data_IF_087663643435
#
_entry.id   IF_087663643435
#
_cell.length_a   1.000
_cell.length_b   1.000
_cell.length_c   1.000
_cell.angle_alpha   90.00
_cell.angle_beta   90.00
_cell.angle_gamma   90.00
#
_symmetry.space_group_name_H-M   'P 1'
#
loop_
_entity.id
_entity.type
_entity.pdbx_description
1 polymer ?
#
# COMPACT_ATOMS: atom_id res chain seq x y z
N UNK A 1 -6.50 24.05 35.50
CA UNK A 1 -7.33 22.79 35.06
C UNK A 1 -6.21 22.23 34.36
N UNK A 2 -6.17 20.60 35.64
CA UNK A 2 -5.22 19.59 35.14
C UNK A 2 -5.86 18.41 34.13
N UNK A 3 -4.87 19.25 32.32
CA UNK A 3 -4.99 18.03 32.06
C UNK A 3 -4.91 16.76 32.07
N UNK A 4 -5.86 16.15 32.17
CA UNK A 4 -6.05 14.40 32.51
C UNK A 4 -5.48 13.63 31.33
N UNK A 5 -4.37 13.43 31.95
CA UNK A 5 -3.31 12.23 31.15
C UNK A 5 -3.91 11.14 30.22
N UNK A 6 -4.17 11.51 28.74
CA UNK A 6 -4.79 10.69 27.90
C UNK A 6 -4.62 9.26 28.66
N UNK A 7 -5.66 8.36 28.61
CA UNK A 7 -5.19 6.84 29.29
C UNK A 7 -4.94 5.87 27.54
N UNK A 8 -5.13 6.43 27.01
CA UNK A 8 -4.22 5.52 25.53
C UNK A 8 -2.40 5.65 26.05
N UNK A 9 -1.90 6.83 26.75
CA UNK A 9 -0.32 7.32 26.68
C UNK A 9 0.37 6.51 28.42
N UNK A 10 -0.94 5.87 29.13
CA UNK A 10 -0.75 4.73 30.24
C UNK A 10 0.30 3.59 29.85
N UNK A 11 1.09 3.52 30.34
CA UNK A 11 2.11 2.20 30.41
C UNK A 11 2.67 2.07 29.25
N UNK A 12 3.05 3.22 28.04
CA UNK A 12 3.61 3.36 27.13
C UNK A 12 5.59 4.25 28.30
N UNK A 13 6.39 3.59 27.62
CA UNK A 13 7.71 3.82 28.21
C UNK A 13 8.18 5.37 27.48
N UNK A 14 9.09 6.16 28.04
CA UNK A 14 8.88 7.59 27.54
C UNK A 14 9.04 8.03 26.07
N UNK A 15 10.04 6.57 25.30
CA UNK A 15 10.16 6.38 23.94
C UNK A 15 9.40 6.09 22.88
N UNK A 16 8.39 5.28 23.64
CA UNK A 16 7.10 4.60 23.09
C UNK A 16 6.17 5.70 23.04
N UNK A 17 5.91 6.15 24.30
CA UNK A 17 4.99 7.96 24.42
C UNK A 17 5.23 9.25 23.37
N UNK A 18 6.54 9.39 23.63
CA UNK A 18 7.30 10.27 22.33
C UNK A 18 6.98 9.83 21.07
N UNK A 19 7.23 8.51 20.62
CA UNK A 19 6.74 7.96 19.24
C UNK A 19 4.97 8.37 18.92
N UNK A 20 4.66 8.02 20.00
CA UNK A 20 2.72 7.85 19.76
C UNK A 20 2.25 9.57 19.81
N UNK A 21 2.84 10.45 20.26
CA UNK A 21 2.17 11.91 20.27
C UNK A 21 2.87 12.79 19.26
N UNK A 22 3.96 12.55 18.77
CA UNK A 22 4.76 13.25 17.73
C UNK A 22 4.13 12.82 16.35
N UNK A 23 3.09 13.19 15.97
CA UNK A 23 2.57 12.70 14.86
C UNK A 23 2.31 13.94 13.68
N UNK A 24 2.73 14.90 13.98
CA UNK A 24 2.32 16.06 12.91
C UNK A 24 3.70 15.99 12.40
N UNK A 25 4.56 15.54 11.89
CA UNK A 25 5.36 15.12 11.39
C UNK A 25 6.05 14.28 10.79
N UNK A 26 6.51 13.74 9.28
CA UNK A 26 7.12 12.59 9.19
C UNK A 26 8.02 11.21 10.23
N UNK A 27 8.09 10.46 10.76
CA UNK A 27 8.74 10.25 11.46
C UNK A 27 9.51 8.38 11.07
N UNK A 28 10.24 8.26 11.32
CA UNK A 28 10.89 6.64 11.72
C UNK A 28 11.12 5.87 13.07
N UNK A 29 10.15 5.18 13.36
CA UNK A 29 10.64 4.40 14.62
C UNK A 29 11.64 2.93 14.29
N UNK A 30 12.52 2.77 15.11
CA UNK A 30 13.49 1.97 14.84
C UNK A 30 13.23 0.93 16.21
N UNK A 31 12.92 -0.48 16.16
CA UNK A 31 12.42 -1.24 17.48
C UNK A 31 12.75 -2.36 17.51
N UNK A 32 13.90 -3.02 17.91
CA UNK A 32 13.62 -4.53 17.96
C UNK A 32 12.70 -5.33 17.88
N UNK A 33 12.47 -6.33 18.32
CA UNK A 33 11.36 -7.29 18.18
C UNK A 33 11.06 -7.44 19.70
N UNK A 34 9.85 -7.63 19.68
CA UNK A 34 9.30 -7.06 21.40
C UNK A 34 9.20 -6.16 22.13
N UNK A 35 9.93 -5.26 21.11
CA UNK A 35 10.23 -3.92 21.76
C UNK A 35 8.84 -3.11 21.93
N UNK A 36 7.42 -3.79 21.52
CA UNK A 36 6.13 -3.47 21.53
C UNK A 36 6.05 -2.37 20.03
N UNK A 37 6.36 -2.55 18.95
CA UNK A 37 6.24 -1.60 17.58
C UNK A 37 4.91 -1.35 17.64
N UNK A 38 3.96 -2.78 17.34
CA UNK A 38 2.27 -2.50 17.07
C UNK A 38 1.38 -1.98 18.57
N UNK A 39 2.07 -2.11 19.45
CA UNK A 39 2.08 -1.30 20.46
C UNK A 39 1.80 0.65 20.56
N UNK A 40 3.42 0.60 20.19
CA UNK A 40 3.56 1.65 19.56
C UNK A 40 1.95 2.61 17.93
N UNK A 41 2.16 1.89 17.46
CA UNK A 41 1.56 2.34 16.16
C UNK A 41 -0.29 1.99 16.51
N UNK A 42 -0.40 1.46 17.23
CA UNK A 42 -2.02 1.25 17.90
C UNK A 42 -2.43 2.50 18.37
N UNK A 43 -1.86 2.43 19.58
CA UNK A 43 -1.15 3.47 20.65
C UNK A 43 -1.64 4.62 19.84
N UNK A 44 -0.94 5.18 18.80
CA UNK A 44 -0.60 6.58 18.25
C UNK A 44 -1.87 6.59 17.47
N UNK A 45 -2.89 5.79 16.32
CA UNK A 45 -4.07 5.49 15.91
C UNK A 45 -4.71 6.52 16.85
N UNK A 46 -4.98 5.83 17.89
CA UNK A 46 -5.93 5.95 18.46
C UNK A 46 -5.50 7.37 19.57
N UNK A 47 -4.17 7.89 19.61
CA UNK A 47 -4.45 9.07 20.45
C UNK A 47 -4.64 10.13 19.29
N UNK A 48 -4.40 9.94 17.98
CA UNK A 48 -4.77 10.73 16.68
C UNK A 48 -6.15 11.35 16.92
N UNK A 49 -6.55 9.77 16.90
CA UNK A 49 -8.29 10.14 16.95
C UNK A 49 -8.98 11.02 18.01
N UNK A 50 -8.29 10.53 19.10
CA UNK A 50 -8.08 11.38 20.12
C UNK A 50 -7.99 12.28 19.90
N UNK A 51 -6.74 13.28 19.68
CA UNK A 51 -6.43 14.63 19.55
C UNK A 51 -7.91 15.17 18.03
N UNK A 52 -8.67 14.18 17.97
CA UNK A 52 -9.55 15.19 16.53
C UNK A 52 -9.04 14.66 15.69
N UNK A 53 -8.30 13.85 14.97
CA UNK A 53 -7.88 13.58 13.28
C UNK A 53 -8.89 12.92 12.93
N UNK A 54 -9.74 12.74 11.95
CA UNK A 54 -10.84 12.32 11.56
C UNK A 54 -10.65 10.70 10.92
N UNK A 55 -11.08 9.71 11.33
CA UNK A 55 -10.61 8.50 11.37
C UNK A 55 -10.71 8.10 9.58
N UNK A 56 -11.31 8.69 8.77
CA UNK A 56 -11.04 8.56 7.24
C UNK A 56 -9.80 9.45 6.61
N UNK A 57 -9.30 10.10 7.35
CA UNK A 57 -7.64 10.69 7.12
C UNK A 57 -6.77 9.68 7.29
N UNK A 58 -7.11 8.32 7.96
CA UNK A 58 -6.29 7.95 8.46
C UNK A 58 -5.70 6.78 7.76
N UNK A 59 -4.79 6.41 7.22
CA UNK A 59 -4.23 4.93 6.63
C UNK A 59 -3.10 3.94 6.89
N UNK A 60 -3.64 3.18 7.72
CA UNK A 60 -2.70 2.15 8.53
C UNK A 60 -2.44 1.23 7.80
N UNK A 61 -1.11 0.50 7.48
CA UNK A 61 -0.68 -0.70 6.27
C UNK A 61 0.17 -1.45 7.15
N UNK A 62 -0.07 -2.81 6.50
CA UNK A 62 1.20 -3.91 6.96
C UNK A 62 1.23 -5.04 6.31
N UNK A 63 2.08 -5.98 6.18
CA UNK A 63 1.98 -6.99 5.50
C UNK A 63 1.31 -8.17 5.32
N UNK A 64 0.71 -8.14 6.44
CA UNK A 64 -0.34 -9.48 6.59
C UNK A 64 -2.01 -8.89 7.09
N UNK A 65 -2.73 -9.74 6.69
CA UNK A 65 -4.10 -9.84 6.96
C UNK A 65 -4.46 -10.15 8.83
N UNK A 66 -3.39 -11.03 8.83
CA UNK A 66 -3.85 -11.54 10.56
C UNK A 66 -3.00 -10.21 11.10
N UNK A 67 -1.86 -9.42 10.89
CA UNK A 67 -1.71 -8.17 11.42
C UNK A 67 -2.82 -6.94 11.11
N UNK A 68 -3.36 -7.07 10.61
CA UNK A 68 -4.16 -5.71 10.12
C UNK A 68 -5.32 -5.78 10.86
N UNK A 69 -5.99 -7.73 10.84
CA UNK A 69 -6.94 -7.96 12.27
C UNK A 69 -6.55 -7.48 13.44
N UNK A 70 -5.63 -8.08 13.89
CA UNK A 70 -4.89 -7.61 15.26
C UNK A 70 -4.99 -6.36 15.63
N UNK A 71 -4.23 -5.29 14.60
CA UNK A 71 -4.35 -3.92 14.86
C UNK A 71 -5.44 -3.65 14.93
N UNK A 72 -6.97 -3.98 14.28
CA UNK A 72 -8.59 -3.33 13.96
C UNK A 72 -8.85 -3.41 15.26
N UNK A 73 -8.83 -5.04 15.78
CA UNK A 73 -8.98 -5.09 17.33
C UNK A 73 -8.31 -4.29 18.43
N UNK A 74 -7.47 -4.28 18.28
CA UNK A 74 -6.58 -3.32 19.59
C UNK A 74 -6.87 -1.78 19.34
N UNK A 75 -7.11 -1.30 18.21
CA UNK A 75 -7.65 0.16 18.09
C UNK A 75 -9.01 0.31 18.44
N UNK A 76 -10.11 -1.23 17.94
CA UNK A 76 -11.20 -1.00 18.42
C UNK A 76 -11.55 -0.82 20.31
N UNK A 77 -10.96 -1.24 20.78
CA UNK A 77 -10.90 -1.50 22.16
C UNK A 77 -10.11 -0.37 23.03
N UNK A 78 -9.40 0.49 22.56
CA UNK A 78 -9.14 1.72 22.88
C UNK A 78 -10.01 3.09 22.52
N UNK A 79 -10.81 2.46 21.61
CA UNK A 79 -11.60 3.80 20.95
C UNK A 79 -13.45 3.31 20.85
N UNK A 80 -14.23 3.40 21.95
CA UNK A 80 -15.19 3.10 22.62
C UNK A 80 -16.26 3.15 21.78
N UNK A 81 -16.77 3.93 20.56
CA UNK A 81 -17.45 4.86 19.84
C UNK A 81 -17.81 3.85 18.43
N UNK A 82 -16.93 2.89 17.93
CA UNK A 82 -17.15 2.66 17.41
C UNK A 82 -16.34 3.25 15.33
N UNK A 83 -15.90 4.37 15.81
CA UNK A 83 -14.96 5.20 15.08
C UNK A 83 -14.08 4.72 14.00
N UNK A 84 -13.30 3.65 14.74
CA UNK A 84 -11.85 2.56 14.05
C UNK A 84 -12.64 2.27 13.06
N UNK A 85 -13.55 1.86 12.90
CA UNK A 85 -14.24 1.14 11.18
C UNK A 85 -14.05 1.86 10.40
N UNK A 86 -13.99 3.68 10.19
CA UNK A 86 -13.62 4.40 9.30
C UNK A 86 -12.22 4.51 8.75
N UNK A 87 -11.28 4.04 10.15
CA UNK A 87 -10.19 3.98 9.64
C UNK A 87 -9.52 3.25 7.96
N UNK A 88 -8.83 3.54 7.30
CA UNK A 88 -8.58 3.30 6.41
C UNK A 88 -7.34 1.74 6.43
N UNK A 89 -7.74 0.82 6.49
CA UNK A 89 -6.61 -0.46 7.82
C UNK A 89 -6.72 -1.96 6.97
N UNK A 90 -5.65 -2.42 6.47
CA UNK A 90 -5.31 -3.73 5.72
C UNK A 90 -3.98 -3.80 5.17
N UNK A 91 -3.66 -4.60 4.26
CA UNK A 91 -2.58 -4.45 3.83
C UNK A 91 -2.25 -4.00 2.43
N UNK A 92 -1.20 -3.41 1.98
CA UNK A 92 -1.02 -2.54 0.81
C UNK A 92 -1.70 -3.13 -0.02
N UNK A 93 -2.12 -4.44 -0.39
CA UNK A 93 -2.32 -4.84 -2.11
C UNK A 93 -4.04 -5.06 -1.76
N UNK A 94 -4.44 -5.08 -0.86
CA UNK A 94 -5.82 -5.06 -0.43
C UNK A 94 -6.56 -3.27 -0.59
N UNK A 95 -5.64 -2.49 0.44
CA UNK A 95 -6.68 -1.15 0.63
C UNK A 95 -5.97 -0.45 -0.45
N UNK A 96 -4.55 -0.87 -1.34
CA UNK A 96 -4.63 0.06 -2.53
C UNK A 96 -5.40 -0.19 -3.47
N UNK A 97 -5.58 -1.83 -3.23
CA UNK A 97 -7.25 -2.42 -4.68
C UNK A 97 -8.14 -1.73 -4.58
N UNK A 98 -8.81 -1.47 -3.37
CA UNK A 98 -10.19 -0.83 -3.26
C UNK A 98 -10.05 0.69 -3.80
N UNK A 99 -8.87 1.32 -3.06
CA UNK A 99 -8.05 2.79 -4.02
C UNK A 99 -8.45 2.80 -5.58
N UNK A 100 -7.94 2.04 -6.17
CA UNK A 100 -8.02 1.55 -7.45
C UNK A 100 -9.11 1.51 -7.44
N UNK A 101 -10.32 0.94 -7.15
CA UNK A 101 -11.34 0.47 -7.94
C UNK A 101 -12.36 1.84 -7.89
N UNK A 102 -12.33 2.46 -6.58
CA UNK A 102 -13.05 3.37 -6.14
C UNK A 102 -12.75 4.75 -7.02
N UNK A 103 -11.17 4.69 -8.19
CA UNK A 103 -10.82 5.70 -8.56
C UNK A 103 -10.70 5.18 -10.10
N UNK A 104 -11.15 4.18 -10.64
CA UNK A 104 -11.13 2.90 -11.89
C UNK A 104 -11.33 4.08 -12.84
N UNK A 105 -12.05 4.90 -12.92
CA UNK A 105 -12.58 6.05 -14.08
C UNK A 105 -11.79 6.84 -14.37
N UNK A 106 -11.05 7.65 -13.49
CA UNK A 106 -10.10 8.21 -13.23
C UNK A 106 -8.56 7.64 -14.19
N UNK A 107 -8.52 6.64 -14.12
CA UNK A 107 -7.67 5.92 -15.14
C UNK A 107 -7.58 5.44 -15.89
N UNK A 108 -9.26 5.37 -16.96
CA UNK A 108 -10.09 4.45 -17.98
C UNK A 108 -9.99 3.17 -17.49
N UNK A 109 -9.97 2.42 -16.28
CA UNK A 109 -10.45 1.53 -16.05
C UNK A 109 -12.20 1.16 -15.90
N UNK A 110 -12.56 0.32 -16.08
CA UNK A 110 -13.68 0.10 -15.44
C UNK A 110 -13.84 -0.68 -13.78
N UNK A 111 -14.55 -0.74 -12.70
CA UNK A 111 -14.74 -0.49 -11.32
C UNK A 111 -14.18 -2.50 -11.28
N UNK A 112 -14.79 -2.97 -12.42
CA UNK A 112 -14.55 -4.20 -11.97
C UNK A 112 -13.28 -4.95 -12.83
N UNK A 113 -12.09 -4.30 -12.70
CA UNK A 113 -10.92 -4.65 -13.43
C UNK A 113 -10.41 -5.76 -12.84
N UNK A 114 -9.94 -6.96 -13.06
CA UNK A 114 -9.10 -8.13 -12.61
C UNK A 114 -7.84 -8.05 -12.13
N UNK A 115 -7.56 -7.95 -10.74
CA UNK A 115 -5.72 -8.00 -10.52
C UNK A 115 -5.30 -8.92 -10.90
N UNK A 116 -4.48 -9.35 -12.24
CA UNK A 116 -3.64 -10.50 -12.03
C UNK A 116 -2.54 -10.69 -11.00
N UNK A 117 -2.37 -12.24 -10.98
CA UNK A 117 -1.22 -12.64 -10.36
C UNK A 117 0.40 -12.38 -11.19
N UNK A 118 1.43 -12.82 -11.08
CA UNK A 118 2.38 -13.17 -11.86
C UNK A 118 2.23 -14.38 -12.55
N UNK A 119 1.73 -15.06 -12.39
CA UNK A 119 1.34 -16.39 -13.69
C UNK A 119 0.05 -15.78 -14.17
N UNK A 120 -0.54 -15.04 -13.91
CA UNK A 120 -1.68 -14.63 -15.06
C UNK A 120 -0.81 -13.83 -16.46
N UNK A 121 -0.27 -12.91 -15.70
CA UNK A 121 0.43 -11.96 -16.55
C UNK A 121 1.46 -12.66 -17.42
N UNK A 122 2.31 -13.49 -16.94
CA UNK A 122 3.05 -14.25 -17.72
C UNK A 122 2.31 -15.11 -19.32
N UNK A 123 1.53 -15.88 -18.33
CA UNK A 123 0.06 -16.39 -19.91
C UNK A 123 -0.32 -15.73 -20.59
N UNK A 124 -0.58 -14.11 -20.21
CA UNK A 124 -1.33 -13.46 -21.29
C UNK A 124 -0.38 -13.15 -22.32
N UNK A 125 1.20 -12.86 -21.44
CA UNK A 125 1.83 -12.06 -22.40
C UNK A 125 3.16 -13.45 -23.65
N UNK A 126 2.77 -15.01 -22.99
CA UNK A 126 3.12 -16.34 -24.16
C UNK A 126 1.71 -16.04 -24.93
N UNK A 127 0.29 -15.70 -24.74
CA UNK A 127 -0.59 -15.91 -25.76
C UNK A 127 -0.73 -14.30 -26.48
N UNK A 128 -0.10 -13.67 -25.91
CA UNK A 128 -0.07 -12.57 -27.30
C UNK A 128 1.66 -12.17 -27.90
N UNK A 129 2.32 -12.74 -27.31
CA UNK A 129 3.43 -13.04 -28.48
C UNK A 129 3.26 -14.62 -29.13
N UNK A 130 2.59 -15.46 -29.39
CA UNK A 130 2.43 -16.38 -30.21
C UNK A 130 1.07 -15.84 -31.01
N UNK A 131 0.09 -15.22 -30.57
CA UNK A 131 -0.98 -14.15 -31.54
C UNK A 131 -0.45 -13.49 -32.53
N UNK A 132 0.60 -12.43 -32.11
CA UNK A 132 1.86 -12.03 -32.97
C UNK A 132 2.79 -12.38 -34.09
N UNK A 133 2.95 -13.69 -33.79
CA UNK A 133 3.94 -14.63 -34.05
C UNK A 133 5.20 -14.00 -34.17
N UNK A 134 5.54 -13.98 -32.73
CA UNK A 134 6.55 -12.82 -32.67
C UNK A 134 7.47 -14.48 -31.91
N UNK A 135 8.96 -14.88 -32.46
CA UNK A 135 9.89 -15.60 -32.12
C UNK A 135 10.29 -15.89 -30.12
N UNK A 136 9.65 -16.61 -30.13
CA UNK A 136 9.92 -17.25 -28.59
C UNK A 136 11.19 -16.39 -28.32
N UNK A 137 11.97 -17.09 -28.28
CA UNK A 137 13.69 -17.19 -28.30
C UNK A 137 13.98 -15.50 -27.77
N UNK A 138 12.83 -14.45 -28.55
CA UNK A 138 14.01 -12.86 -28.43
C UNK A 138 12.77 -12.23 -27.85
N UNK A 139 11.61 -12.53 -27.53
CA UNK A 139 10.50 -12.17 -26.77
C UNK A 139 9.72 -13.06 -25.63
N UNK A 140 10.68 -13.40 -24.29
CA UNK A 140 10.60 -14.23 -23.54
C UNK A 140 10.07 -13.16 -22.60
N UNK A 141 8.73 -14.31 -21.92
CA UNK A 141 7.02 -13.60 -21.42
C UNK A 141 7.78 -13.09 -20.23
N UNK A 142 8.87 -12.97 -19.14
CA UNK A 142 9.56 -12.64 -17.81
C UNK A 142 10.04 -11.39 -18.40
N UNK A 143 11.17 -11.19 -19.69
CA UNK A 143 11.61 -10.41 -19.86
C UNK A 143 10.69 -8.78 -20.39
N UNK A 144 9.93 -9.46 -20.79
CA UNK A 144 8.75 -8.66 -21.03
C UNK A 144 8.06 -8.05 -20.09
N UNK A 145 7.69 -8.84 -19.32
CA UNK A 145 6.97 -8.30 -17.92
C UNK A 145 7.87 -7.63 -17.38
N UNK A 146 9.07 -7.92 -16.97
CA UNK A 146 9.89 -7.11 -16.33
C UNK A 146 9.90 -5.50 -16.46
N UNK A 147 10.33 -5.41 -18.01
CA UNK A 147 10.27 -4.34 -19.40
C UNK A 147 9.03 -3.27 -18.75
N UNK A 148 7.53 -3.99 -19.07
CA UNK A 148 6.48 -3.01 -18.76
C UNK A 148 6.33 -3.58 -17.17
N UNK A 149 6.97 -3.37 -16.36
CA UNK A 149 6.88 -3.24 -14.89
C UNK A 149 7.70 -1.81 -14.53
N UNK A 150 8.71 -1.87 -15.32
CA UNK A 150 9.40 -0.72 -15.61
C UNK A 150 9.01 0.74 -15.70
N UNK A 151 8.29 0.62 -16.78
CA UNK A 151 7.82 1.22 -17.56
C UNK A 151 6.86 2.17 -17.20
N UNK A 152 6.00 0.80 -16.27
CA UNK A 152 4.61 1.45 -15.25
C UNK A 152 5.11 2.21 -14.21
N UNK A 153 6.41 1.40 -13.70
CA UNK A 153 7.26 2.44 -12.50
C UNK A 153 7.54 3.67 -12.65
N UNK A 154 8.31 3.66 -14.20
CA UNK A 154 8.56 5.45 -14.47
C UNK A 154 7.50 6.01 -14.92
N UNK A 155 5.95 5.85 -15.03
CA UNK A 155 4.98 6.52 -15.06
C UNK A 155 4.71 6.59 -16.85
N UNK A 156 5.97 5.62 -17.40
CA UNK A 156 5.67 5.88 -18.98
C UNK A 156 4.31 5.10 -19.61
N UNK A 157 3.54 5.94 -20.20
CA UNK A 157 2.44 5.23 -20.92
C UNK A 157 2.47 4.78 -21.95
N UNK A 158 1.60 3.57 -23.08
CA UNK A 158 2.37 3.13 -24.01
C UNK A 158 2.17 3.89 -25.47
N UNK A 159 1.83 4.71 -25.74
CA UNK A 159 2.21 6.11 -26.26
C UNK A 159 3.33 6.72 -26.23
N UNK A 160 3.60 7.25 -24.77
CA UNK A 160 5.03 8.05 -24.79
C UNK A 160 6.21 6.86 -24.78
N UNK A 161 5.82 5.55 -24.63
CA UNK A 161 7.12 4.14 -24.70
C UNK A 161 7.59 3.98 -26.61
N UNK A 162 6.40 4.05 -27.50
CA UNK A 162 6.39 4.19 -28.65
C UNK A 162 7.48 5.78 -29.52
N UNK A 163 6.99 6.17 -28.69
CA UNK A 163 7.60 7.77 -29.18
C UNK A 163 8.62 7.90 -28.83
N UNK A 164 9.46 7.10 -27.97
CA UNK A 164 10.62 7.42 -27.09
C UNK A 164 11.60 6.35 -27.93
N UNK A 165 12.61 7.26 -29.23
CA UNK A 165 13.88 6.52 -29.38
C UNK A 165 14.42 5.64 -28.69
N UNK A 166 14.63 6.35 -27.29
CA UNK A 166 15.47 5.15 -26.90
C UNK A 166 15.17 3.58 -26.80
N UNK A 167 13.64 3.43 -26.04
CA UNK A 167 13.16 1.99 -25.91
C UNK A 167 13.05 1.43 -26.98
N UNK A 168 13.13 2.55 -28.19
CA UNK A 168 12.64 1.36 -29.52
C UNK A 168 13.41 1.15 -30.21
N UNK A 169 15.07 1.93 -30.03
CA UNK A 169 16.04 1.64 -30.37
C UNK A 169 16.95 -0.01 -29.66
N UNK A 170 16.17 0.08 -28.45
CA UNK A 170 16.72 -1.41 -27.42
C UNK A 170 15.75 -2.25 -28.05
N UNK A 171 14.53 -2.07 -28.53
CA UNK A 171 13.65 -3.14 -29.15
C UNK A 171 14.09 -3.52 -30.35
N UNK A 172 14.47 -3.21 -31.09
CA UNK A 172 15.59 -3.89 -32.64
C UNK A 172 16.43 -4.22 -31.93
N UNK A 173 17.28 -3.78 -31.12
CA UNK A 173 18.90 -4.60 -31.53
C UNK A 173 18.37 -5.74 -30.65
N UNK A 174 17.12 -6.14 -29.67
CA UNK A 174 16.88 -7.60 -28.83
C UNK A 174 15.87 -8.46 -29.71
#
# INVERSE_FOLDING_TARGET
MESKESPILQGLNPAQRAAVVNYDAPSLIIAGAGSGKTRVLTSRIAYMIEQGVAPFNILALTFTNKAAEQMRERIAQMIPDNRSRYIRMGTFHSVFSRILRENADRIGFPDSFTIYEPSDCKNLLKTIVRELNLPDEKYKPNLLASRISYAKNCLVTPGAYLANSVYAAEDRQA
#
